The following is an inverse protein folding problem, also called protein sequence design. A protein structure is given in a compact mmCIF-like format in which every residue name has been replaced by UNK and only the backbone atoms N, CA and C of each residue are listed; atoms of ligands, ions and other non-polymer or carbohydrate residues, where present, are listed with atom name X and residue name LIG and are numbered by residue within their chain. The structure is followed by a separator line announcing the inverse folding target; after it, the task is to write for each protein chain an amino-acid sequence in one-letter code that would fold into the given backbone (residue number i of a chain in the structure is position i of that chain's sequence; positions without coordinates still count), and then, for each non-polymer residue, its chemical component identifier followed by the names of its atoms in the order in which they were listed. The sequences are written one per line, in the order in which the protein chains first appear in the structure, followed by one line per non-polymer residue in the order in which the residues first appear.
data_IF_897878578130
#
_entry.id   IF_897878578130
#
_cell.length_a   1.000
_cell.length_b   1.000
_cell.length_c   1.000
_cell.angle_alpha   90.00
_cell.angle_beta   90.00
_cell.angle_gamma   90.00
#
_symmetry.space_group_name_H-M   'P 1'
#
loop_
_entity.id
_entity.type
_entity.pdbx_description
1 polymer ?
#
# COMPACT_ATOMS: atom_id res chain seq x y z
N UNK A 1 10.66 -17.81 7.48
CA UNK A 1 8.94 -17.09 7.38
C UNK A 1 8.78 -18.46 6.20
N UNK A 2 7.74 -18.91 6.44
CA UNK A 2 6.47 -19.74 5.89
C UNK A 2 6.43 -18.96 4.80
N UNK A 3 5.61 -19.90 4.00
CA UNK A 3 5.12 -19.77 2.61
C UNK A 3 3.91 -18.29 2.80
N UNK A 4 3.14 -18.57 3.50
CA UNK A 4 2.01 -17.75 3.88
C UNK A 4 2.66 -15.83 4.48
N UNK A 5 3.17 -15.80 5.07
CA UNK A 5 3.58 -14.66 5.49
C UNK A 5 4.29 -14.20 3.91
N UNK A 6 5.19 -15.11 3.33
CA UNK A 6 6.07 -14.59 2.17
C UNK A 6 5.01 -14.26 0.96
N UNK A 7 3.56 -14.99 1.01
CA UNK A 7 2.94 -15.10 -0.54
C UNK A 7 2.13 -13.30 0.25
N UNK A 8 1.55 -13.43 1.51
CA UNK A 8 1.15 -11.84 2.17
C UNK A 8 1.89 -10.97 2.03
N UNK A 9 3.28 -11.14 2.34
CA UNK A 9 4.44 -9.44 1.83
C UNK A 9 3.89 -9.44 0.58
N UNK A 10 4.36 -10.83 -0.96
CA UNK A 10 4.21 -10.31 -2.20
C UNK A 10 3.13 -9.71 -2.45
N UNK A 11 1.98 -9.81 -1.78
CA UNK A 11 0.13 -9.81 -2.50
C UNK A 11 0.69 -7.95 -2.37
N UNK A 12 1.03 -7.91 -0.96
CA UNK A 12 1.51 -6.32 -0.65
C UNK A 12 1.88 -5.14 -1.36
N UNK A 13 3.21 -5.82 -1.82
CA UNK A 13 4.01 -5.38 -2.80
C UNK A 13 3.39 -5.04 -4.25
N UNK A 14 2.52 -5.81 -5.00
CA UNK A 14 1.71 -5.67 -6.10
C UNK A 14 0.62 -4.29 -5.78
N UNK A 15 -0.40 -4.97 -4.37
CA UNK A 15 -1.28 -3.74 -4.21
C UNK A 15 -0.04 -2.28 -4.05
N UNK A 16 0.88 -2.79 -3.48
CA UNK A 16 1.54 -0.82 -3.27
C UNK A 16 2.21 -0.62 -4.86
N UNK A 17 2.55 -1.35 -5.75
CA UNK A 17 2.67 -0.99 -7.22
C UNK A 17 1.59 -0.65 -7.51
N UNK A 18 0.33 -1.08 -7.55
CA UNK A 18 -0.75 -0.04 -7.78
C UNK A 18 -0.79 1.01 -7.31
N UNK A 19 -1.14 1.17 -6.23
CA UNK A 19 -1.45 2.64 -5.81
C UNK A 19 -0.48 3.70 -5.78
N UNK A 20 1.57 3.39 -6.29
CA UNK A 20 2.29 3.65 -6.98
C UNK A 20 1.44 4.49 -8.01
N UNK A 21 1.51 3.88 -8.70
CA UNK A 21 1.12 3.93 -10.41
C UNK A 21 -0.06 5.03 -10.27
N UNK A 22 -1.40 4.46 -9.25
CA UNK A 22 -2.10 5.61 -9.47
C UNK A 22 -2.34 6.52 -8.94
N UNK A 23 -1.11 6.75 -7.48
CA UNK A 23 -0.58 8.31 -7.37
C UNK A 23 -0.19 9.10 -8.37
N UNK A 24 0.51 8.19 -9.09
CA UNK A 24 1.13 8.96 -9.82
C UNK A 24 0.15 9.55 -11.15
N UNK A 25 -0.82 8.61 -11.63
CA UNK A 25 -1.89 9.36 -12.55
C UNK A 25 -2.26 10.54 -11.97
N UNK A 26 -2.78 10.30 -10.31
CA UNK A 26 -3.57 11.55 -9.80
C UNK A 26 -2.39 13.05 -9.60
N UNK A 27 -1.57 12.69 -9.34
CA UNK A 27 -0.41 13.97 -9.74
C UNK A 27 -0.38 14.87 -11.02
N UNK A 28 -0.46 13.38 -11.88
CA UNK A 28 -0.27 13.92 -13.46
C UNK A 28 -1.40 14.84 -13.89
N UNK A 29 -2.43 13.78 -13.63
CA UNK A 29 -3.76 14.69 -14.12
C UNK A 29 -4.37 15.97 -13.03
N UNK A 30 -3.59 16.09 -12.22
CA UNK A 30 -4.02 17.33 -11.38
C UNK A 30 -2.99 18.63 -12.09
N UNK A 31 -1.83 18.16 -12.84
CA UNK A 31 -1.19 19.14 -13.41
C UNK A 31 -1.41 19.53 -14.92
N UNK A 32 -2.10 18.47 -15.32
CA UNK A 32 -2.38 18.52 -17.01
C UNK A 32 -4.02 18.40 -17.04
N UNK A 33 -4.64 19.69 -17.16
CA UNK A 33 -5.96 19.70 -17.56
C UNK A 33 -7.10 19.57 -16.35
N UNK A 34 -7.35 20.81 -15.63
CA UNK A 34 -8.73 20.68 -14.83
C UNK A 34 -10.35 21.12 -15.64
N UNK A 35 -10.70 19.82 -16.51
CA UNK A 35 -11.81 19.58 -17.40
C UNK A 35 -12.27 17.79 -16.65
N UNK A 36 -12.00 17.62 -16.26
CA UNK A 36 -12.54 16.02 -16.14
C UNK A 36 -13.26 15.86 -14.69
N UNK A 37 -12.84 16.53 -13.66
CA UNK A 37 -13.69 16.66 -12.50
C UNK A 37 -13.85 17.41 -11.71
N UNK A 38 -14.92 18.10 -11.73
CA UNK A 38 -15.34 19.46 -11.57
C UNK A 38 -15.40 20.25 -10.76
N UNK A 39 -15.51 19.20 -9.35
CA UNK A 39 -16.16 19.17 -8.30
C UNK A 39 -14.93 18.69 -6.72
N UNK A 40 -14.01 18.95 -7.22
CA UNK A 40 -12.65 18.42 -5.91
C UNK A 40 -11.68 19.31 -6.19
N UNK A 41 -11.61 19.78 -4.90
CA UNK A 41 -10.22 20.96 -4.90
C UNK A 41 -9.02 20.20 -5.04
N UNK A 42 -8.12 20.86 -5.86
CA UNK A 42 -7.01 20.53 -6.70
C UNK A 42 -5.83 19.87 -5.29
N UNK A 43 -6.09 20.48 -4.01
CA UNK A 43 -5.29 20.60 -2.68
C UNK A 43 -5.73 19.17 -2.36
N UNK A 44 -6.85 18.62 -2.78
CA UNK A 44 -7.75 17.40 -2.23
C UNK A 44 -7.14 15.93 -2.87
N UNK A 45 -7.13 16.35 -3.83
CA UNK A 45 -6.71 15.58 -5.29
C UNK A 45 -5.14 15.16 -4.73
N UNK A 46 -4.06 16.55 -4.49
CA UNK A 46 -2.73 16.16 -4.31
C UNK A 46 -2.56 15.86 -2.60
N UNK A 47 -3.16 15.78 -2.07
CA UNK A 47 -2.95 15.15 -0.77
C UNK A 47 -3.16 13.54 -1.12
N UNK A 48 -4.56 13.27 -1.61
CA UNK A 48 -4.65 12.03 -1.97
C UNK A 48 -3.40 11.36 -2.57
N UNK A 49 -2.93 11.97 -3.48
CA UNK A 49 -1.75 11.29 -4.61
C UNK A 49 -0.65 11.32 -3.52
N UNK A 50 -0.03 12.01 -2.93
CA UNK A 50 0.95 12.15 -1.89
C UNK A 50 0.71 10.80 -0.98
N UNK A 51 -0.41 10.57 -0.23
CA UNK A 51 -0.87 9.76 0.81
C UNK A 51 -0.60 8.71 0.29
N UNK A 52 -0.86 8.10 -1.23
CA UNK A 52 -1.05 6.83 -2.03
C UNK A 52 0.10 6.58 -2.32
N UNK A 53 1.50 7.26 -2.25
CA UNK A 53 2.77 7.15 -2.75
C UNK A 53 3.16 6.87 -0.91
N UNK A 54 3.57 7.52 0.10
CA UNK A 54 4.14 7.25 1.06
C UNK A 54 3.72 6.03 1.89
N UNK A 55 2.33 5.69 2.13
CA UNK A 55 1.93 4.75 2.56
C UNK A 55 2.23 3.26 1.95
N UNK A 56 2.28 3.04 0.77
CA UNK A 56 3.12 2.15 -0.39
C UNK A 56 4.68 1.93 -0.31
N UNK A 57 5.04 3.01 -0.07
CA UNK A 57 6.58 3.10 0.02
C UNK A 57 7.18 2.79 1.48
N UNK A 58 6.35 2.78 2.59
CA UNK A 58 6.57 1.59 3.97
C UNK A 58 6.28 0.36 3.89
N UNK A 59 5.22 0.43 2.90
CA UNK A 59 5.03 -1.02 2.97
C UNK A 59 6.01 -1.93 1.92
N UNK A 60 6.55 -1.23 1.42
CA UNK A 60 7.64 -1.71 0.58
C UNK A 60 9.11 -2.02 1.40
N UNK A 61 9.21 -1.27 1.70
CA UNK A 61 10.26 -0.92 2.59
C UNK A 61 10.32 -1.77 4.47
N UNK A 62 9.39 -1.90 4.79
CA UNK A 62 8.64 -3.07 5.54
C UNK A 62 8.76 -4.57 5.30
N UNK A 63 8.11 -4.56 4.27
CA UNK A 63 7.89 -5.78 3.88
C UNK A 63 9.64 -6.39 3.29
N UNK A 64 10.21 -5.09 2.69
CA UNK A 64 11.93 -5.96 2.12
C UNK A 64 12.52 -6.30 3.38
N UNK A 65 12.66 -5.64 4.45
CA UNK A 65 12.97 -5.73 5.79
C UNK A 65 12.78 -7.08 6.37
N UNK A 66 11.19 -7.46 6.35
CA UNK A 66 10.72 -8.74 6.87
C UNK A 66 11.49 -9.42 5.73
N UNK A 67 10.96 -9.50 4.87
CA UNK A 67 11.88 -11.08 3.70
C UNK A 67 13.56 -11.21 4.34
N UNK A 68 14.47 -9.70 4.37
CA UNK A 68 15.88 -10.18 4.62
C UNK A 68 16.13 -10.55 5.96
N UNK A 69 15.18 -10.02 6.78
CA UNK A 69 16.23 -9.82 7.93
C UNK A 69 15.47 -11.15 8.84
N UNK A 70 14.02 -11.66 8.08
CA UNK A 70 12.99 -13.34 8.44
C UNK A 70 12.45 -12.65 10.00
N UNK A 71 12.97 -11.29 10.70
CA UNK A 71 12.24 -11.32 11.85
C UNK A 71 10.93 -10.80 12.32
N UNK A 72 9.95 -11.14 13.04
CA UNK A 72 8.73 -10.88 13.87
C UNK A 72 8.37 -9.69 13.23
N UNK A 73 9.22 -8.99 14.42
CA UNK A 73 9.56 -7.63 14.39
C UNK A 73 8.49 -6.44 13.01
N UNK A 74 9.34 -6.71 12.39
CA UNK A 74 9.43 -6.42 10.86
C UNK A 74 8.33 -6.38 10.00
N UNK A 75 7.88 -8.12 9.91
CA UNK A 75 6.47 -9.00 9.50
C UNK A 75 5.18 -8.04 9.98
N UNK A 76 5.59 -8.00 11.35
CA UNK A 76 4.07 -7.19 12.74
C UNK A 76 4.30 -5.62 11.79
N UNK A 77 5.39 -5.16 11.69
CA UNK A 77 5.27 -3.83 11.02
C UNK A 77 4.80 -3.64 9.62
N UNK A 78 4.49 -4.57 8.35
CA UNK A 78 4.40 -4.98 7.69
C UNK A 78 3.24 -5.11 7.33
N UNK A 79 2.70 -5.77 8.31
CA UNK A 79 1.31 -6.11 7.78
C UNK A 79 0.27 -5.26 9.07
N UNK A 80 0.68 -4.46 9.66
CA UNK A 80 -0.04 -3.25 10.16
C UNK A 80 -0.20 -1.93 9.39
N UNK A 81 1.15 -1.76 8.57
CA UNK A 81 0.93 -0.99 7.95
C UNK A 81 0.04 -0.84 6.33
N UNK A 82 0.63 -2.70 6.16
CA UNK A 82 -0.78 -2.73 4.94
C UNK A 82 -1.99 -2.50 5.40
N UNK A 83 -2.34 -2.78 6.38
CA UNK A 83 -3.59 -2.31 6.93
C UNK A 83 -3.97 -1.17 7.12
N UNK A 84 -3.12 -0.25 7.52
CA UNK A 84 -3.37 1.46 7.40
C UNK A 84 -3.39 1.56 6.23
N UNK A 85 -2.83 1.28 5.29
CA UNK A 85 -2.68 1.74 3.90
C UNK A 85 -4.15 1.35 3.28
N UNK A 86 -4.94 0.01 3.48
CA UNK A 86 -6.49 -0.29 3.47
C UNK A 86 -7.43 0.96 3.31
N UNK A 87 -7.27 1.77 4.96
CA UNK A 87 -8.17 2.96 5.19
C UNK A 87 -7.82 4.15 4.34
N UNK A 88 -6.47 4.30 3.82
CA UNK A 88 -6.28 5.87 2.92
C UNK A 88 -6.81 5.12 1.62
N UNK A 89 -6.11 3.88 0.87
CA UNK A 89 -6.90 3.51 -0.52
C UNK A 89 -8.53 3.35 -0.26
N UNK A 90 -9.43 2.94 0.36
CA UNK A 90 -10.65 3.03 0.71
C UNK A 90 -11.02 4.26 0.07
N UNK A 91 -10.98 5.76 1.13
CA UNK A 91 -10.63 6.94 0.70
C UNK A 91 -10.78 7.47 -0.54
N UNK A 92 -9.95 6.47 -1.18
CA UNK A 92 -9.59 6.71 -2.96
C UNK A 92 -10.43 5.92 -3.67
N UNK A 93 -11.58 5.06 -3.21
CA UNK A 93 -12.50 3.95 -3.70
C UNK A 93 -11.43 2.89 -4.83
N UNK A 94 -10.04 2.20 -4.76
CA UNK A 94 -9.34 1.82 -5.62
C UNK A 94 -9.09 0.20 -5.12
N UNK A 95 -9.01 -0.54 -6.13
CA UNK A 95 -8.95 -2.08 -6.47
C UNK A 95 -8.03 -2.70 -5.22
N UNK A 96 -6.48 -1.70 -5.12
CA UNK A 96 -5.47 -2.45 -4.01
C UNK A 96 -5.91 -2.25 -2.80
N UNK A 97 -7.03 -2.25 -2.41
CA UNK A 97 -7.62 -2.49 -1.05
C UNK A 97 -7.19 -3.80 -0.87
N UNK A 98 -8.21 -4.52 -1.97
CA UNK A 98 -8.36 -5.90 -1.24
C UNK A 98 -7.04 -7.00 -1.38
N UNK A 99 -5.94 -6.32 -1.80
CA UNK A 99 -4.37 -6.89 -1.89
C UNK A 99 -3.95 -6.26 -0.99
N UNK A 100 -4.23 -5.06 -0.18
CA UNK A 100 -3.64 -4.31 1.02
C UNK A 100 -4.04 -5.57 2.09
N UNK A 101 -5.24 -5.81 1.95
CA UNK A 101 -6.58 -6.57 2.86
C UNK A 101 -5.65 -7.95 3.42
N UNK A 102 -5.45 -8.47 1.54
CA UNK A 102 -4.91 -10.01 1.71
C UNK A 102 -4.25 -9.85 2.24
N UNK A 103 -3.52 -9.67 1.55
CA UNK A 103 -1.54 -9.00 1.79
C UNK A 103 -1.37 -8.81 3.15
N UNK A 104 -2.20 -7.80 4.03
CA UNK A 104 -2.11 -7.60 5.36
C UNK A 104 -2.40 -8.91 6.31
N UNK A 105 -3.22 -9.50 6.02
CA UNK A 105 -4.13 -10.49 7.08
C UNK A 105 -3.08 -11.59 6.91
N UNK A 106 -2.15 -12.06 5.56
CA UNK A 106 -1.72 -13.30 5.10
C UNK A 106 -0.12 -13.11 5.83
N UNK A 107 0.39 -11.97 5.93
CA UNK A 107 1.34 -11.04 6.58
C UNK A 107 1.03 -11.53 8.14
N UNK A 108 0.30 -11.36 8.66
CA UNK A 108 0.50 -11.33 10.07
C UNK A 108 -0.32 -12.81 10.07
N UNK A 109 -0.63 -13.68 10.00
CA UNK A 109 -1.27 -15.04 10.06
C UNK A 109 -0.09 -15.64 9.98
N UNK A 110 0.71 -15.74 8.57
CA UNK A 110 1.77 -16.42 8.38
C UNK A 110 2.99 -16.73 9.92
N UNK A 111 4.00 -17.51 9.94
CA UNK A 111 4.89 -17.65 10.89
C UNK A 111 6.34 -17.39 10.55
N UNK A 112 7.20 -16.26 11.37
CA UNK A 112 8.15 -16.14 10.81
C UNK A 112 9.26 -17.31 11.43
N UNK A 113 9.84 -18.28 10.69
CA UNK A 113 11.05 -18.98 11.29
C UNK A 113 12.18 -18.33 11.41
N UNK A 114 12.03 -17.96 12.66
CA UNK A 114 13.25 -17.17 13.37
C UNK A 114 14.68 -18.34 12.90
#
# INVERSE_FOLDING_TARGET
MNGVAKGGIITSFIGAGFCCIMGIIFLFSSAALTKVVSNIDKTVIIAIGVLLLVGPVLVIVFGSLALAKKTNGFKLACGIIALLCVVVAWAAYFVPLILFLVGGILTLCGKANN
#
